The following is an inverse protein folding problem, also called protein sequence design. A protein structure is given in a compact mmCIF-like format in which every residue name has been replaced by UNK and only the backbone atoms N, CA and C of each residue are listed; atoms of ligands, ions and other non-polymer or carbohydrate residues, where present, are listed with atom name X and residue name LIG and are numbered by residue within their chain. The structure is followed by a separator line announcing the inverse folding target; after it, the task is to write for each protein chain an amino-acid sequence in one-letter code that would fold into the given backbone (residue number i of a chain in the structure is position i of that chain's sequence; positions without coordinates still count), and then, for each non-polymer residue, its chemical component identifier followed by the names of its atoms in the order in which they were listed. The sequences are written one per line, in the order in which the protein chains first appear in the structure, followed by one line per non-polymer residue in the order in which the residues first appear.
data_IF_426285763026
#
_entry.id   IF_426285763026
#
_cell.length_a   1.000
_cell.length_b   1.000
_cell.length_c   1.000
_cell.angle_alpha   90.00
_cell.angle_beta   90.00
_cell.angle_gamma   90.00
#
_symmetry.space_group_name_H-M   'P 1'
#
loop_
_entity.id
_entity.type
_entity.pdbx_description
1 polymer ?
#
# COMPACT_ATOMS: atom_id res chain seq x y z
N UNK A 1 -82.14 -24.35 21.48
CA UNK A 1 -80.56 -24.03 20.59
C UNK A 1 -79.76 -22.63 20.19
N UNK A 2 -79.68 -21.54 20.77
CA UNK A 2 -78.93 -20.22 20.71
C UNK A 2 -77.93 -20.77 21.76
N UNK A 3 -77.88 -21.49 22.68
CA UNK A 3 -76.54 -21.52 23.71
C UNK A 3 -75.13 -22.29 22.90
N UNK A 4 -75.47 -23.15 22.19
CA UNK A 4 -74.41 -24.12 22.04
C UNK A 4 -72.71 -23.29 20.40
N UNK A 5 -73.55 -22.26 19.64
CA UNK A 5 -73.20 -21.20 19.17
C UNK A 5 -72.18 -20.28 19.70
N UNK A 6 -72.58 -19.90 20.51
CA UNK A 6 -71.74 -18.98 21.50
C UNK A 6 -70.42 -19.33 21.89
N UNK A 7 -70.41 -20.42 22.14
CA UNK A 7 -69.06 -21.64 22.61
C UNK A 7 -68.13 -21.50 21.97
N UNK A 8 -68.71 -22.13 20.78
CA UNK A 8 -67.68 -22.16 19.35
C UNK A 8 -67.17 -21.23 18.84
N UNK A 9 -67.75 -20.01 18.64
CA UNK A 9 -67.12 -18.72 18.30
C UNK A 9 -66.58 -18.08 18.95
N UNK A 10 -66.42 -18.31 20.46
CA UNK A 10 -65.29 -17.73 21.23
C UNK A 10 -64.10 -18.93 21.25
N UNK A 11 -64.10 -20.11 21.25
CA UNK A 11 -63.10 -20.85 21.17
C UNK A 11 -62.48 -20.58 19.57
N UNK A 12 -62.85 -20.22 18.57
CA UNK A 12 -62.67 -19.77 17.24
C UNK A 12 -61.61 -18.56 17.45
N UNK A 13 -62.27 -17.82 18.52
CA UNK A 13 -61.91 -16.32 18.55
C UNK A 13 -60.27 -16.41 18.90
N UNK A 14 -60.41 -17.17 20.28
CA UNK A 14 -59.79 -17.53 21.04
C UNK A 14 -57.98 -18.81 20.24
N UNK A 15 -58.19 -19.33 19.49
CA UNK A 15 -57.32 -19.93 18.56
C UNK A 15 -57.13 -18.94 17.62
N UNK A 16 -57.58 -17.65 16.95
CA UNK A 16 -57.01 -17.24 15.79
C UNK A 16 -56.19 -16.27 16.92
N UNK A 17 -56.73 -15.93 17.80
CA UNK A 17 -55.43 -14.91 18.77
C UNK A 17 -54.35 -15.83 19.13
N UNK A 18 -54.04 -16.58 19.40
CA UNK A 18 -52.64 -17.88 19.78
C UNK A 18 -52.37 -17.92 18.34
N UNK A 19 -52.66 -18.08 17.07
CA UNK A 19 -52.27 -18.00 15.82
C UNK A 19 -51.43 -16.50 15.47
N UNK A 20 -51.72 -15.52 16.01
CA UNK A 20 -51.26 -14.29 15.62
C UNK A 20 -49.71 -13.86 16.60
N UNK A 21 -49.39 -14.24 17.62
CA UNK A 21 -48.52 -14.35 19.07
C UNK A 21 -47.45 -15.09 18.87
N UNK A 22 -47.19 -15.79 17.45
CA UNK A 22 -46.33 -17.66 16.99
C UNK A 22 -45.02 -16.61 15.71
N UNK A 23 -45.11 -15.48 15.05
CA UNK A 23 -44.36 -14.99 14.62
C UNK A 23 -43.95 -13.67 14.76
N UNK A 24 -43.19 -13.50 16.26
CA UNK A 24 -41.83 -12.69 16.74
C UNK A 24 -40.77 -13.42 15.81
N UNK A 25 -40.34 -12.99 14.75
CA UNK A 25 -39.29 -12.99 14.46
C UNK A 25 -38.15 -12.88 15.39
N UNK A 26 -37.78 -13.49 16.14
CA UNK A 26 -36.41 -13.30 17.13
C UNK A 26 -35.65 -12.66 16.22
N UNK A 27 -35.46 -11.01 16.68
CA UNK A 27 -34.89 -9.91 16.50
C UNK A 27 -33.30 -10.68 16.64
N UNK A 28 -32.51 -10.79 15.59
CA UNK A 28 -31.01 -11.71 15.38
C UNK A 28 -30.61 -10.31 15.88
N UNK A 29 -29.83 -10.55 17.37
CA UNK A 29 -28.82 -9.25 17.33
C UNK A 29 -27.24 -9.29 16.63
N UNK A 30 -27.42 -7.83 15.62
CA UNK A 30 -26.32 -8.27 14.63
C UNK A 30 -24.88 -8.58 15.30
N UNK A 31 -24.40 -8.97 14.66
CA UNK A 31 -22.86 -9.48 15.42
C UNK A 31 -22.06 -8.07 14.66
N UNK A 32 -20.87 -7.22 15.95
CA UNK A 32 -20.29 -6.59 16.18
C UNK A 32 -19.34 -7.19 15.99
N UNK A 33 -18.21 -6.19 14.49
CA UNK A 33 -16.75 -6.44 14.52
C UNK A 33 -16.20 -4.79 14.15
N UNK A 34 -15.19 -5.21 14.55
CA UNK A 34 -14.38 -3.73 15.20
C UNK A 34 -13.15 -3.89 13.96
N UNK A 35 -13.12 -2.78 13.27
CA UNK A 35 -12.09 -2.39 12.05
C UNK A 35 -11.88 -1.10 12.02
N UNK A 36 -10.40 -1.52 12.35
CA UNK A 36 -9.52 0.05 12.86
C UNK A 36 -8.68 -0.02 11.03
N UNK A 37 -8.58 1.50 10.78
CA UNK A 37 -7.83 1.89 9.64
C UNK A 37 -7.47 3.23 9.90
N UNK A 38 -6.06 3.94 8.98
CA UNK A 38 -5.64 5.11 8.85
C UNK A 38 -6.73 6.18 7.77
N UNK A 39 -7.56 5.65 7.41
CA UNK A 39 -8.35 6.89 6.73
C UNK A 39 -9.45 8.10 7.23
N UNK A 40 -8.52 8.38 8.49
CA UNK A 40 -9.33 9.38 9.53
C UNK A 40 -9.49 10.71 9.03
N UNK A 41 -8.21 10.53 8.10
CA UNK A 41 -7.90 12.11 7.56
C UNK A 41 -8.88 13.08 6.61
N UNK A 42 -8.80 14.00 5.94
CA UNK A 42 -10.14 15.15 5.03
C UNK A 42 -9.74 15.02 3.79
N UNK A 43 -8.73 14.06 3.27
CA UNK A 43 -8.10 13.83 2.07
C UNK A 43 -9.15 13.11 1.43
N UNK A 44 -9.35 13.25 -0.04
CA UNK A 44 -10.68 12.86 -0.69
C UNK A 44 -10.88 11.04 -0.54
N UNK A 45 -9.31 11.09 -0.61
CA UNK A 45 -9.02 8.98 -0.67
C UNK A 45 -9.65 8.49 0.65
N UNK A 46 -9.22 9.26 1.52
CA UNK A 46 -9.79 9.16 3.15
C UNK A 46 -11.41 8.92 2.98
N UNK A 47 -12.01 9.87 2.69
CA UNK A 47 -13.34 10.26 2.64
C UNK A 47 -13.76 9.00 1.64
N UNK A 48 -13.74 9.02 0.59
CA UNK A 48 -13.61 8.17 -0.07
C UNK A 48 -13.86 6.24 0.66
N UNK A 49 -12.36 6.42 1.18
CA UNK A 49 -12.67 4.90 1.92
C UNK A 49 -13.30 4.30 2.77
N UNK A 50 -13.73 5.96 3.67
CA UNK A 50 -14.57 6.12 4.46
C UNK A 50 -16.11 5.13 4.07
N UNK A 51 -16.41 5.80 2.79
CA UNK A 51 -17.66 5.49 2.37
C UNK A 51 -18.02 4.40 1.95
N UNK A 52 -16.82 3.66 1.08
CA UNK A 52 -16.83 2.86 0.73
C UNK A 52 -17.08 1.70 2.18
N UNK A 53 -16.30 2.27 3.48
CA UNK A 53 -16.70 1.24 4.43
C UNK A 53 -18.21 1.28 4.97
N UNK A 54 -18.72 1.70 4.74
CA UNK A 54 -19.79 2.60 5.59
C UNK A 54 -20.61 1.80 4.26
N UNK A 55 -20.81 1.58 3.00
CA UNK A 55 -21.43 0.61 1.85
C UNK A 55 -21.32 -0.66 2.77
N UNK A 56 -20.21 -1.23 3.11
CA UNK A 56 -20.40 -2.93 3.54
C UNK A 56 -21.39 -2.79 4.74
N UNK A 57 -21.65 -1.50 5.68
CA UNK A 57 -23.14 -1.68 6.79
C UNK A 57 -23.98 -1.26 6.28
N UNK A 58 -24.35 -0.89 5.26
CA UNK A 58 -25.92 -0.49 4.22
C UNK A 58 -25.91 -1.92 3.81
N UNK A 59 -25.56 -2.68 3.33
CA UNK A 59 -25.60 -3.98 2.46
C UNK A 59 -25.73 -4.87 3.56
N UNK A 60 -25.50 -5.01 5.09
CA UNK A 60 -24.94 -6.14 5.88
C UNK A 60 -25.65 -5.90 7.02
N UNK A 61 -27.00 -5.29 6.91
CA UNK A 61 -27.69 -5.19 8.39
C UNK A 61 -27.71 -6.03 9.77
N UNK A 62 -27.57 -7.31 9.35
CA UNK A 62 -27.31 -8.08 10.56
C UNK A 62 -25.85 -8.22 11.35
N UNK A 63 -24.70 -7.11 10.72
CA UNK A 63 -23.71 -6.80 11.44
C UNK A 63 -23.12 -5.26 11.65
N UNK A 64 -22.87 -4.87 12.80
CA UNK A 64 -22.57 -3.68 13.33
C UNK A 64 -21.32 -3.53 13.36
N UNK A 65 -20.70 -2.72 12.77
CA UNK A 65 -19.39 -2.04 12.13
C UNK A 65 -19.15 -1.40 13.13
N UNK A 66 -17.96 -1.26 14.00
CA UNK A 66 -17.15 -0.12 14.65
C UNK A 66 -16.03 0.07 14.42
N UNK A 67 -16.29 1.39 13.63
CA UNK A 67 -14.88 2.24 12.74
C UNK A 67 -14.32 3.03 13.64
N UNK A 68 -12.90 2.38 13.86
CA UNK A 68 -12.12 2.92 14.58
C UNK A 68 -10.95 3.64 13.68
N UNK A 69 -11.12 4.92 13.27
CA UNK A 69 -10.25 5.75 11.92
C UNK A 69 -9.54 6.73 13.09
N UNK A 70 -8.06 6.01 12.43
CA UNK A 70 -7.24 6.92 12.64
C UNK A 70 -6.70 8.02 11.73
N UNK A 71 -6.19 9.38 12.39
CA UNK A 71 -5.61 9.94 11.01
C UNK A 71 -4.55 10.11 10.56
N UNK A 72 -3.19 8.97 10.84
CA UNK A 72 -1.78 8.78 10.52
C UNK A 72 -2.12 6.91 10.64
N UNK A 73 -1.22 6.43 9.52
CA UNK A 73 -0.61 5.15 9.76
C UNK A 73 -0.17 4.76 11.19
N UNK A 74 0.83 5.66 11.76
CA UNK A 74 1.64 5.42 13.07
C UNK A 74 0.60 5.67 14.30
N UNK A 75 -0.07 6.16 14.29
CA UNK A 75 -1.66 6.57 15.13
C UNK A 75 -2.54 5.51 15.18
N UNK A 76 -3.00 4.66 14.02
CA UNK A 76 -3.22 3.55 13.67
C UNK A 76 -2.40 2.38 14.44
N UNK A 77 -0.92 2.17 14.02
CA UNK A 77 -0.19 0.88 14.61
C UNK A 77 -0.35 1.24 15.74
N UNK A 78 0.30 2.32 16.61
CA UNK A 78 0.15 2.07 18.63
C UNK A 78 -1.27 1.98 18.48
N UNK A 79 -2.47 2.07 17.81
CA UNK A 79 -3.67 1.78 18.59
C UNK A 79 -4.12 0.53 19.22
N UNK A 80 -3.50 -0.08 17.80
CA UNK A 80 -3.29 -2.06 17.29
C UNK A 80 -2.67 -2.03 18.47
N UNK A 81 -1.77 -1.64 18.59
CA UNK A 81 -0.34 -2.28 19.60
C UNK A 81 -1.26 -2.39 21.08
N UNK A 82 -1.40 -0.92 21.04
CA UNK A 82 -2.79 -0.93 22.43
C UNK A 82 -3.60 -1.79 22.81
N UNK A 83 -4.30 -2.03 22.27
CA UNK A 83 -5.52 -3.03 21.75
C UNK A 83 -5.27 -4.56 21.97
N UNK A 84 -3.57 -4.89 21.45
CA UNK A 84 -3.37 -6.46 21.62
C UNK A 84 -2.97 -6.46 23.30
N UNK A 85 -1.94 -5.38 23.32
CA UNK A 85 -1.39 -5.62 24.87
C UNK A 85 -2.63 -5.79 26.15
N UNK A 86 -3.98 -5.37 25.77
CA UNK A 86 -5.02 -5.42 26.80
C UNK A 86 -5.68 -6.82 26.26
N UNK A 87 -5.55 -7.04 25.30
CA UNK A 87 -6.06 -8.58 24.91
C UNK A 87 -7.02 -8.11 24.11
N UNK A 88 -7.52 -7.10 23.56
CA UNK A 88 -8.75 -6.71 22.81
C UNK A 88 -8.03 -6.44 21.07
N UNK A 89 -7.87 -7.68 20.78
CA UNK A 89 -7.44 -7.99 18.97
C UNK A 89 -8.89 -7.01 18.11
N UNK A 90 -8.25 -6.09 17.33
CA UNK A 90 -8.99 -6.51 16.05
C UNK A 90 -9.59 -6.83 15.42
N UNK A 91 -11.13 -7.02 14.59
CA UNK A 91 -11.91 -7.97 14.18
C UNK A 91 -11.05 -8.13 12.45
N UNK A 92 -10.97 -6.79 12.34
CA UNK A 92 -10.02 -6.69 11.03
C UNK A 92 -9.25 -5.14 11.37
N UNK A 93 -8.04 -5.15 10.96
CA UNK A 93 -6.91 -4.25 10.51
C UNK A 93 -6.59 -3.78 9.11
N UNK A 94 -7.18 -2.73 8.99
CA UNK A 94 -6.92 -2.22 7.23
C UNK A 94 -5.56 -1.30 7.70
N UNK A 95 -4.10 -2.14 7.01
CA UNK A 95 -2.65 -1.46 6.52
C UNK A 95 -2.58 -0.26 6.00
N UNK A 96 -4.05 -0.42 5.01
CA UNK A 96 -3.93 0.93 4.38
C UNK A 96 -2.60 1.37 2.94
N UNK A 97 -2.35 0.64 2.74
CA UNK A 97 -1.04 0.31 1.79
C UNK A 97 0.63 0.32 2.42
N UNK A 98 0.54 0.15 3.45
CA UNK A 98 1.72 0.26 4.30
C UNK A 98 2.61 -1.28 3.75
N UNK A 99 3.80 -1.23 3.65
CA UNK A 99 4.83 -2.14 3.77
C UNK A 99 4.52 -2.96 4.81
N UNK A 100 5.61 -4.46 4.89
CA UNK A 100 5.68 -5.15 5.81
C UNK A 100 6.00 -4.68 7.28
N UNK A 101 5.42 -4.50 8.09
CA UNK A 101 6.02 -3.80 9.48
C UNK A 101 5.94 -4.92 10.78
N UNK A 102 6.76 -4.47 12.12
CA UNK A 102 6.91 -5.07 13.46
C UNK A 102 5.62 -5.69 14.03
N UNK A 103 4.40 -4.73 13.88
CA UNK A 103 3.47 -5.06 13.93
C UNK A 103 2.57 -6.09 13.61
N UNK A 104 2.56 -6.10 12.57
CA UNK A 104 1.96 -7.50 11.27
C UNK A 104 2.81 -8.54 12.01
N UNK A 105 4.16 -8.68 11.65
CA UNK A 105 4.87 -9.88 12.36
C UNK A 105 4.43 -10.25 13.43
N UNK A 106 4.51 -9.63 14.24
CA UNK A 106 3.94 -9.84 15.52
C UNK A 106 2.99 -10.66 15.84
N UNK A 107 1.81 -9.89 15.21
CA UNK A 107 -0.07 -10.27 15.15
C UNK A 107 0.57 -11.88 14.11
N UNK A 108 0.80 -12.20 13.71
CA UNK A 108 1.51 -13.48 12.90
C UNK A 108 2.01 -14.77 13.51
N UNK A 109 3.55 -14.16 14.43
CA UNK A 109 3.72 -15.18 15.18
C UNK A 109 3.03 -15.51 16.16
N UNK A 110 2.47 -14.14 16.78
CA UNK A 110 1.46 -14.60 18.18
C UNK A 110 0.43 -15.70 17.96
N UNK A 111 0.10 -16.24 16.41
CA UNK A 111 -1.34 -17.04 16.50
C UNK A 111 -2.74 -16.22 16.53
N UNK A 112 -2.39 -14.48 16.08
CA UNK A 112 -3.66 -13.58 15.71
C UNK A 112 -4.10 -13.35 15.21
N UNK A 113 -3.76 -14.02 13.75
CA UNK A 113 -4.25 -13.34 12.64
C UNK A 113 -5.04 -14.47 12.15
N UNK A 114 -5.88 -14.56 11.42
CA UNK A 114 -7.02 -15.86 10.66
C UNK A 114 -6.23 -15.71 9.08
N UNK A 115 -6.51 -17.30 9.24
CA UNK A 115 -5.39 -18.08 7.68
C UNK A 115 -6.67 -17.95 6.90
N UNK A 116 -6.65 -17.01 5.84
CA UNK A 116 -7.64 -16.71 4.68
C UNK A 116 -7.63 -17.75 3.85
N UNK A 117 -6.86 -18.58 3.63
CA UNK A 117 -6.61 -19.93 2.88
C UNK A 117 -7.75 -20.85 2.64
N UNK A 118 -8.06 -20.68 4.16
CA UNK A 118 -9.28 -21.95 4.14
C UNK A 118 -10.38 -22.18 3.39
N UNK A 119 -10.74 -20.04 3.62
CA UNK A 119 -12.00 -19.53 3.34
C UNK A 119 -11.75 -19.56 1.45
N UNK A 120 -10.72 -19.48 1.13
CA UNK A 120 -10.44 -19.52 -0.60
C UNK A 120 -10.39 -20.64 -1.38
N UNK A 121 -10.53 -21.48 -0.10
CA UNK A 121 -10.63 -23.61 -0.92
C UNK A 121 -11.97 -23.84 -0.65
N UNK A 122 -12.92 -23.06 -0.06
CA UNK A 122 -14.42 -23.49 0.10
C UNK A 122 -15.03 -22.82 -0.82
N UNK A 123 -14.80 -21.56 -1.48
CA UNK A 123 -15.47 -20.48 -2.05
C UNK A 123 -14.70 -19.93 -3.65
N UNK A 124 -15.19 -20.82 -4.49
CA UNK A 124 -14.28 -20.46 -6.12
C UNK A 124 -14.48 -19.22 -6.41
N UNK A 125 -15.70 -18.08 -5.52
CA UNK A 125 -15.52 -16.50 -6.60
C UNK A 125 -14.69 -15.83 -5.58
N UNK A 126 -14.89 -15.76 -4.35
CA UNK A 126 -13.63 -15.37 -3.43
C UNK A 126 -12.44 -15.67 -3.52
N UNK A 127 -12.20 -16.84 -4.22
CA UNK A 127 -10.52 -16.89 -4.43
C UNK A 127 -10.02 -16.10 -6.04
N UNK A 128 -10.96 -16.03 -7.18
CA UNK A 128 -11.16 -15.10 -7.98
C UNK A 128 -10.92 -13.46 -8.08
N UNK A 129 -11.31 -13.46 -6.91
CA UNK A 129 -11.38 -11.80 -6.41
C UNK A 129 -9.72 -11.72 -6.30
N UNK A 130 -8.98 -12.32 -5.71
CA UNK A 130 -7.45 -12.69 -5.11
C UNK A 130 -6.77 -12.54 -6.22
N UNK A 131 -5.50 -11.99 -6.50
CA UNK A 131 -4.56 -11.57 -7.37
C UNK A 131 -4.05 -12.45 -7.07
N UNK A 132 -3.60 -13.02 -8.37
CA UNK A 132 -2.01 -13.39 -8.21
C UNK A 132 -0.95 -13.07 -7.41
N UNK A 133 -0.91 -11.95 -7.66
CA UNK A 133 0.66 -11.06 -7.02
C UNK A 133 0.14 -10.82 -5.55
N UNK A 134 -1.12 -10.86 -4.96
CA UNK A 134 -1.55 -11.29 -3.13
C UNK A 134 -0.75 -12.48 -3.18
N UNK A 135 -0.99 -13.13 -3.46
CA UNK A 135 -1.24 -14.88 -3.35
C UNK A 135 1.03 -15.07 -3.34
N UNK A 136 1.74 -14.63 -4.34
CA UNK A 136 2.25 -14.87 -4.63
C UNK A 136 3.98 -13.83 -3.58
N UNK A 137 2.94 -13.05 -3.20
CA UNK A 137 3.86 -11.55 -2.07
C UNK A 137 3.67 -12.31 -1.25
N UNK A 138 2.46 -12.83 -0.57
CA UNK A 138 1.85 -12.73 1.25
C UNK A 138 1.67 -14.66 1.39
N UNK A 139 1.49 -15.02 0.66
CA UNK A 139 1.39 -16.75 0.75
C UNK A 139 2.70 -17.42 1.80
N UNK A 140 2.48 -17.51 2.73
CA UNK A 140 3.86 -18.46 3.61
C UNK A 140 4.12 -19.62 3.02
N UNK A 141 5.27 -20.03 3.49
CA UNK A 141 5.50 -21.64 2.67
C UNK A 141 4.94 -22.29 2.95
N UNK A 142 4.66 -22.35 4.33
CA UNK A 142 3.35 -23.44 4.50
C UNK A 142 2.20 -23.66 3.95
N UNK A 143 1.51 -22.40 3.20
CA UNK A 143 0.70 -22.05 2.58
C UNK A 143 -0.23 -21.36 2.94
N UNK A 144 0.06 -20.59 3.61
CA UNK A 144 -1.44 -19.95 4.86
C UNK A 144 -0.92 -18.27 4.14
N UNK A 145 -2.09 -17.97 4.53
CA UNK A 145 -2.36 -16.18 4.24
C UNK A 145 -2.91 -15.61 4.92
N UNK A 146 -1.99 -14.54 5.87
CA UNK A 146 -2.74 -13.80 7.03
C UNK A 146 -3.17 -12.27 6.15
N UNK A 147 -2.80 -11.98 5.36
CA UNK A 147 -3.15 -10.47 4.80
C UNK A 147 -3.05 -10.67 3.25
N UNK A 148 -4.20 -9.82 2.67
CA UNK A 148 -4.97 -9.09 1.32
C UNK A 148 -4.65 -8.22 1.26
N UNK A 149 -4.06 -7.95 0.31
CA UNK A 149 -4.17 -6.16 -0.36
C UNK A 149 -5.45 -6.06 -1.00
N UNK A 150 -6.03 -4.86 -0.60
CA UNK A 150 -7.03 -4.23 -1.77
C UNK A 150 -6.66 -3.16 -3.09
N UNK A 151 -4.99 -3.10 -3.04
CA UNK A 151 -4.13 -2.33 -3.73
C UNK A 151 -2.92 -3.10 -4.53
N UNK A 152 -2.39 -2.45 -5.52
CA UNK A 152 -1.13 -2.89 -6.31
C UNK A 152 -0.24 -1.96 -5.66
N UNK A 153 1.00 -1.91 -5.70
CA UNK A 153 1.79 -1.36 -5.71
C UNK A 153 2.43 -1.39 -6.71
N UNK A 154 2.69 -0.63 -7.92
CA UNK A 154 3.36 -0.26 -9.38
C UNK A 154 4.55 1.00 -9.21
N UNK A 155 5.94 0.25 -9.08
CA UNK A 155 6.73 0.86 -9.07
C UNK A 155 7.97 0.68 -9.95
N UNK A 156 9.13 1.39 -9.73
CA UNK A 156 9.98 1.12 -10.06
C UNK A 156 10.61 2.51 -11.69
N UNK A 157 9.97 3.23 -11.08
CA UNK A 157 9.81 4.77 -11.56
C UNK A 157 9.95 5.86 -11.17
N UNK A 158 9.40 7.11 -12.05
CA UNK A 158 9.42 8.12 -11.36
C UNK A 158 8.70 9.84 -11.98
N UNK A 159 8.05 10.24 -11.41
CA UNK A 159 7.46 11.31 -12.09
C UNK A 159 7.96 12.24 -12.60
N UNK A 160 8.33 13.07 -13.62
CA UNK A 160 8.77 14.36 -13.90
C UNK A 160 8.00 14.85 -14.41
N UNK A 161 8.37 16.65 -14.02
CA UNK A 161 7.50 17.88 -14.89
C UNK A 161 8.30 17.46 -16.71
N UNK A 162 7.64 17.51 -17.43
CA UNK A 162 7.60 17.62 -18.94
C UNK A 162 8.26 18.95 -19.37
N UNK A 163 7.50 20.09 -18.77
CA UNK A 163 7.91 21.40 -19.25
C UNK A 163 8.77 21.96 -18.53
N UNK A 164 9.32 21.76 -17.39
CA UNK A 164 10.89 22.12 -16.74
C UNK A 164 12.01 21.14 -17.56
N UNK A 165 11.68 19.96 -18.15
CA UNK A 165 12.51 19.14 -18.52
C UNK A 165 12.54 19.82 -19.67
N UNK A 166 11.79 20.24 -20.75
CA UNK A 166 11.60 20.80 -21.85
C UNK A 166 12.47 21.90 -22.01
N UNK A 167 12.19 23.25 -20.81
CA UNK A 167 12.96 24.20 -20.90
C UNK A 167 14.10 23.98 -20.41
N UNK A 168 14.86 22.74 -19.90
CA UNK A 168 16.37 22.50 -19.39
C UNK A 168 16.99 21.59 -21.11
N UNK A 169 16.33 21.81 -22.08
CA UNK A 169 17.08 21.39 -23.19
C UNK A 169 16.79 19.40 -22.98
N UNK A 170 15.93 18.95 -22.11
CA UNK A 170 16.26 17.98 -22.67
C UNK A 170 15.30 17.31 -23.14
N UNK A 171 15.83 16.54 -24.32
CA UNK A 171 15.30 16.19 -25.43
C UNK A 171 14.19 14.65 -25.22
N UNK A 172 15.65 13.65 -24.62
CA UNK A 172 15.46 12.33 -24.51
C UNK A 172 15.37 12.11 -22.75
N UNK A 173 14.68 11.48 -22.26
CA UNK A 173 14.58 10.33 -21.46
C UNK A 173 15.40 9.74 -21.07
N UNK A 174 16.51 9.46 -19.84
CA UNK A 174 17.38 8.77 -19.83
C UNK A 174 17.26 7.06 -19.36
N UNK A 175 18.27 6.83 -20.43
CA UNK A 175 18.16 5.15 -20.40
C UNK A 175 19.30 4.59 -19.68
N UNK A 176 20.24 5.53 -18.90
CA UNK A 176 21.64 4.94 -18.28
C UNK A 176 21.33 5.81 -16.48
N UNK A 177 22.11 5.31 -15.76
CA UNK A 177 22.23 6.32 -14.94
C UNK A 177 23.61 7.42 -14.96
N UNK A 178 24.00 7.28 -15.85
CA UNK A 178 24.94 8.54 -16.51
C UNK A 178 24.33 9.46 -16.79
N UNK A 179 23.12 8.75 -18.26
CA UNK A 179 21.67 9.62 -18.71
C UNK A 179 21.10 10.48 -17.72
N UNK A 180 20.94 9.94 -16.82
CA UNK A 180 20.54 10.08 -15.35
C UNK A 180 20.97 11.31 -14.61
N UNK A 181 22.25 11.67 -14.60
CA UNK A 181 23.12 12.41 -14.29
C UNK A 181 22.98 13.81 -14.83
N UNK A 182 23.39 13.14 -16.31
CA UNK A 182 23.43 14.36 -17.30
C UNK A 182 21.96 15.08 -17.04
N UNK A 183 20.87 14.38 -17.43
CA UNK A 183 19.65 15.21 -17.33
C UNK A 183 19.73 16.07 -16.34
N UNK A 184 20.07 15.65 -14.95
CA UNK A 184 19.97 16.84 -13.36
C UNK A 184 20.56 17.95 -13.86
N UNK A 185 22.05 17.58 -14.10
CA UNK A 185 23.12 18.55 -14.29
C UNK A 185 22.53 19.40 -15.31
N UNK A 186 22.08 19.34 -16.37
CA UNK A 186 21.06 20.09 -17.61
C UNK A 186 20.37 21.27 -16.82
N UNK A 187 18.97 20.40 -16.10
CA UNK A 187 18.07 20.71 -15.11
C UNK A 187 18.83 22.44 -13.65
N UNK A 188 20.01 21.55 -13.04
CA UNK A 188 20.41 22.05 -12.23
C UNK A 188 21.46 23.87 -12.92
N UNK A 189 21.82 23.50 -14.01
CA UNK A 189 22.79 24.54 -14.86
C UNK A 189 21.68 25.48 -15.43
N UNK A 190 20.71 25.24 -15.82
CA UNK A 190 19.43 25.97 -16.89
C UNK A 190 18.80 26.68 -15.27
N UNK A 191 18.57 25.82 -14.17
CA UNK A 191 18.12 26.79 -12.84
C UNK A 191 18.52 27.93 -12.49
N UNK A 192 20.09 27.87 -12.36
CA UNK A 192 20.67 28.44 -11.99
C UNK A 192 20.69 30.15 -12.98
N UNK A 193 20.65 29.74 -14.09
CA UNK A 193 20.72 30.39 -15.51
C UNK A 193 19.88 31.75 -15.36
N UNK A 194 18.42 31.03 -14.88
CA UNK A 194 16.91 31.16 -14.69
C UNK A 194 16.84 32.06 -13.28
N UNK A 195 17.72 32.35 -12.19
CA UNK A 195 18.08 32.50 -11.18
C UNK A 195 16.37 32.17 -10.25
N UNK A 196 15.95 30.71 -10.88
CA UNK A 196 15.27 30.26 -9.90
C UNK A 196 15.58 29.59 -8.82
N UNK A 197 14.45 28.66 -7.76
CA UNK A 197 14.54 27.48 -6.73
C UNK A 197 14.46 26.57 -7.30
N UNK A 198 14.46 26.21 -8.83
CA UNK A 198 13.29 24.95 -9.18
C UNK A 198 15.18 23.54 -8.75
N UNK A 199 14.89 22.58 -8.45
CA UNK A 199 15.42 21.41 -8.23
C UNK A 199 15.28 20.76 -9.41
N UNK A 200 16.44 19.94 -10.16
CA UNK A 200 16.68 18.69 -10.49
C UNK A 200 15.95 17.35 -9.67
N UNK A 201 16.34 17.28 -8.61
CA UNK A 201 15.96 16.43 -7.85
C UNK A 201 16.07 16.47 -6.45
N UNK A 202 14.90 16.11 -5.69
CA UNK A 202 14.52 16.18 -4.52
C UNK A 202 13.92 14.83 -3.24
N UNK A 203 14.69 14.02 -2.55
CA UNK A 203 13.83 13.10 -2.22
C UNK A 203 14.01 12.75 -0.66
N UNK A 204 12.88 12.17 -0.08
CA UNK A 204 12.61 11.45 1.40
C UNK A 204 13.90 10.54 1.50
N UNK A 205 14.05 9.92 2.79
CA UNK A 205 14.82 8.21 3.25
C UNK A 205 13.96 7.66 2.19
N UNK A 206 12.70 7.41 2.08
CA UNK A 206 12.01 6.56 1.47
C UNK A 206 12.10 6.06 0.27
N UNK A 207 12.09 8.09 -0.39
CA UNK A 207 12.64 7.96 -1.91
C UNK A 207 14.12 7.54 -2.50
N UNK A 208 14.92 7.37 -1.35
CA UNK A 208 16.26 6.36 -1.69
C UNK A 208 16.33 4.98 -1.48
N UNK A 209 15.27 4.89 -1.26
CA UNK A 209 14.66 2.69 -1.27
C UNK A 209 14.62 2.77 -2.95
N UNK A 210 13.91 3.09 -3.92
CA UNK A 210 13.66 2.82 -4.76
C UNK A 210 14.99 3.04 -5.38
N UNK A 211 16.05 4.05 -5.68
CA UNK A 211 16.95 4.37 -6.29
C UNK A 211 18.22 3.07 -5.93
N UNK A 212 18.07 2.93 -4.31
CA UNK A 212 19.23 1.59 -4.15
C UNK A 212 18.85 0.79 -4.37
N UNK A 213 17.01 0.14 -4.67
CA UNK A 213 17.01 -0.86 -4.94
C UNK A 213 17.43 -1.76 -6.19
N UNK A 214 17.17 -0.72 -7.12
CA UNK A 214 17.76 -0.96 -8.52
C UNK A 214 19.31 -1.11 -8.65
N UNK A 215 19.58 -0.13 -8.16
CA UNK A 215 21.36 -0.23 -7.98
C UNK A 215 21.71 -1.56 -7.62
N UNK A 216 21.41 -2.22 -6.58
CA UNK A 216 21.53 -3.52 -5.41
C UNK A 216 21.54 -4.58 -6.81
N UNK A 217 20.45 -4.82 -7.00
CA UNK A 217 19.85 -5.89 -8.34
C UNK A 217 21.16 -5.52 -9.34
N UNK A 218 21.07 -4.61 -9.98
CA UNK A 218 21.96 -4.08 -11.36
C UNK A 218 23.70 -4.14 -10.62
N UNK A 219 23.78 -4.27 -9.41
CA UNK A 219 25.02 -4.37 -9.32
C UNK A 219 25.30 -6.04 -8.85
N UNK A 220 23.93 -6.87 -8.83
CA UNK A 220 24.48 -8.49 -8.52
C UNK A 220 24.52 -8.34 -7.05
N UNK A 221 24.52 -7.15 -5.81
CA UNK A 221 24.20 -7.39 -4.62
C UNK A 221 22.97 -8.26 -4.33
N UNK A 222 21.82 -7.96 -4.83
CA UNK A 222 20.26 -9.00 -4.65
C UNK A 222 19.84 -9.39 -3.08
N UNK A 223 19.05 -10.35 -3.20
CA UNK A 223 18.68 -10.65 -2.40
C UNK A 223 19.43 -11.35 -1.08
N UNK A 224 20.40 -12.15 -1.93
CA UNK A 224 21.41 -12.67 -1.14
C UNK A 224 22.03 -11.96 0.40
N UNK A 225 21.39 -11.13 0.77
CA UNK A 225 21.75 -10.21 2.05
C UNK A 225 23.89 -10.35 1.95
N UNK A 226 24.39 -10.66 0.66
CA UNK A 226 25.99 -10.30 0.38
C UNK A 226 26.34 -8.60 0.60
N UNK A 227 26.18 -8.41 1.13
CA UNK A 227 26.71 -6.45 1.53
C UNK A 227 28.14 -6.20 1.89
N UNK A 228 28.31 -7.10 0.27
CA UNK A 228 29.78 -7.05 0.41
C UNK A 228 30.06 -5.89 -0.94
N UNK A 229 31.36 -5.65 -1.46
CA UNK A 229 31.84 -4.78 -2.41
C UNK A 229 30.67 -4.09 -3.60
N UNK A 230 30.01 -5.05 -3.69
CA UNK A 230 28.75 -4.56 -4.89
C UNK A 230 27.85 -3.77 -4.01
N UNK A 231 27.36 -3.87 -3.02
CA UNK A 231 26.38 -3.01 -2.33
C UNK A 231 26.70 -1.93 -1.77
N UNK A 232 28.74 -1.68 -1.68
CA UNK A 232 29.02 -0.43 -1.53
C UNK A 232 29.42 0.15 -2.85
N UNK A 233 29.48 -0.53 -3.89
CA UNK A 233 29.17 0.40 -5.56
C UNK A 233 27.86 0.76 -5.42
N UNK A 234 26.60 0.37 -4.74
CA UNK A 234 25.61 0.86 -4.89
C UNK A 234 24.78 1.91 -4.07
N UNK A 235 25.60 2.08 -3.35
CA UNK A 235 25.77 3.19 -2.30
C UNK A 235 26.91 4.34 -3.00
N UNK A 236 27.44 4.17 -3.36
CA UNK A 236 28.56 4.88 -4.07
C UNK A 236 28.28 5.80 -5.24
N UNK A 237 27.20 4.79 -6.21
CA UNK A 237 26.37 5.27 -7.39
C UNK A 237 25.11 6.26 -6.54
N UNK A 238 24.40 5.86 -5.68
CA UNK A 238 23.71 6.58 -4.60
C UNK A 238 23.71 7.62 -4.05
N UNK A 239 24.99 8.08 -4.09
CA UNK A 239 25.96 9.11 -3.58
C UNK A 239 26.09 10.28 -4.52
N UNK A 240 26.29 9.66 -6.03
CA UNK A 240 26.41 10.46 -7.19
C UNK A 240 24.64 11.01 -7.65
N UNK A 241 23.68 10.66 -7.62
CA UNK A 241 22.60 11.00 -7.73
C UNK A 241 22.57 12.07 -6.35
N UNK A 242 22.77 11.48 -5.30
CA UNK A 242 22.40 12.67 -4.34
C UNK A 242 22.77 13.70 -4.37
N UNK A 243 24.27 14.03 -4.81
CA UNK A 243 25.00 15.37 -5.33
C UNK A 243 23.99 16.60 -6.64
N UNK A 244 22.62 15.71 -6.91
CA UNK A 244 22.43 16.46 -7.22
C UNK A 244 20.87 17.25 -6.45
N UNK A 245 20.84 16.90 -5.27
CA UNK A 245 19.90 16.99 -4.09
C UNK A 245 20.62 18.13 -3.12
N UNK A 246 19.82 18.75 -2.35
CA UNK A 246 20.17 20.12 -1.70
C UNK A 246 20.64 19.41 -0.42
N UNK A 247 21.56 19.97 0.16
CA UNK A 247 22.00 19.20 1.76
C UNK A 247 21.38 19.43 2.87
N UNK A 248 19.74 20.53 2.86
CA UNK A 248 19.16 20.78 3.78
C UNK A 248 17.78 19.42 4.07
N UNK A 249 18.47 18.23 3.09
CA UNK A 249 17.32 17.02 3.29
C UNK A 249 17.28 16.11 3.95
N UNK A 250 17.80 16.36 4.99
CA UNK A 250 17.91 15.37 6.55
C UNK A 250 16.15 15.30 6.87
N UNK A 251 15.67 16.47 7.16
CA UNK A 251 14.23 16.52 7.58
C UNK A 251 13.20 16.70 6.56
N UNK A 252 13.41 16.34 5.02
CA UNK A 252 12.53 16.21 4.05
C UNK A 252 11.67 14.99 4.30
N UNK A 253 10.27 15.75 4.37
CA UNK A 253 9.55 14.49 4.53
C UNK A 253 8.82 14.02 2.60
N UNK A 254 7.88 12.89 2.66
CA UNK A 254 7.40 12.49 1.65
C UNK A 254 6.25 13.37 0.95
N UNK A 255 5.64 13.97 1.94
CA UNK A 255 4.63 15.59 1.76
C UNK A 255 5.39 16.65 1.09
N UNK A 256 6.92 16.66 1.81
CA UNK A 256 7.30 17.72 1.28
C UNK A 256 7.91 17.44 0.00
N UNK A 257 8.45 16.79 -0.17
CA UNK A 257 8.37 16.23 -2.41
C UNK A 257 7.50 16.39 -3.27
N UNK A 258 5.86 15.94 -2.66
CA UNK A 258 4.53 16.07 -3.51
C UNK A 258 4.60 17.50 -3.45
N UNK A 259 4.76 18.40 -2.63
CA UNK A 259 4.77 20.13 -2.20
C UNK A 259 5.52 20.08 -3.16
N UNK A 260 6.51 20.35 -3.17
CA UNK A 260 7.55 20.63 -4.19
C UNK A 260 7.07 20.65 -6.10
N UNK A 261 6.93 19.34 -5.70
CA UNK A 261 6.20 19.11 -7.04
C UNK A 261 5.21 19.70 -7.59
N UNK A 262 4.34 19.71 -6.89
CA UNK A 262 2.85 20.47 -7.60
C UNK A 262 3.01 22.29 -7.47
N UNK A 263 4.42 22.60 -6.64
CA UNK A 263 4.73 24.15 -7.07
C UNK A 263 5.34 24.12 -8.27
N UNK A 264 5.84 23.42 -8.92
CA UNK A 264 6.55 23.47 -10.18
C UNK A 264 7.78 23.47 -9.59
N UNK A 265 8.53 23.14 -8.72
CA UNK A 265 9.74 23.45 -7.72
C UNK A 265 10.94 22.36 -8.08
N UNK A 266 10.37 21.23 -8.18
CA UNK A 266 11.48 19.73 -8.62
C UNK A 266 10.66 18.94 -10.15
N UNK A 267 11.98 18.69 -10.85
CA UNK A 267 12.02 18.56 -12.23
C UNK A 267 11.62 17.01 -11.84
N UNK A 268 11.86 15.96 -10.78
CA UNK A 268 12.04 14.66 -10.47
C UNK A 268 11.62 14.23 -9.50
N UNK A 269 10.11 13.45 -9.42
CA UNK A 269 9.92 13.03 -8.39
C UNK A 269 9.89 11.50 -8.49
N UNK A 270 10.32 10.91 -7.04
CA UNK A 270 10.79 9.89 -7.34
C UNK A 270 9.37 9.33 -6.43
N UNK A 271 8.41 8.35 -7.08
CA UNK A 271 7.22 7.75 -6.67
C UNK A 271 6.63 6.46 -7.58
N UNK A 272 6.19 5.73 -6.91
CA UNK A 272 5.23 5.03 -7.38
C UNK A 272 4.03 5.34 -8.69
N UNK A 273 3.32 4.52 -9.00
CA UNK A 273 2.05 4.83 -9.84
C UNK A 273 1.12 5.70 -8.79
N UNK A 274 1.01 5.30 -7.44
CA UNK A 274 -0.23 5.99 -7.12
C UNK A 274 -0.13 7.53 -6.26
N UNK A 275 1.61 8.14 -6.99
CA UNK A 275 1.81 9.13 -6.85
C UNK A 275 0.61 10.34 -7.77
N UNK A 276 0.18 9.72 -8.76
CA UNK A 276 -0.86 9.88 -10.04
C UNK A 276 -1.82 10.99 -9.47
N UNK A 277 -2.40 10.14 -8.63
CA UNK A 277 -3.48 11.28 -7.65
C UNK A 277 -3.19 12.63 -6.67
N UNK A 278 -1.57 12.35 -6.89
CA UNK A 278 -1.43 13.21 -5.66
C UNK A 278 -0.73 14.57 -6.13
N UNK A 279 -0.33 14.53 -7.54
CA UNK A 279 0.33 15.47 -8.45
C UNK A 279 -0.84 16.32 -8.74
N UNK A 280 -0.65 17.85 -8.81
CA UNK A 280 -2.07 18.50 -9.24
C UNK A 280 -2.13 18.51 -10.73
N UNK A 281 -3.55 19.10 -10.80
CA UNK A 281 -3.71 19.14 -12.89
C UNK A 281 -2.77 20.09 -13.72
N UNK A 282 -2.01 21.07 -12.91
CA UNK A 282 -1.38 21.96 -13.60
C UNK A 282 -0.27 21.91 -14.09
N UNK A 283 0.05 20.32 -12.77
CA UNK A 283 1.66 20.10 -13.44
C UNK A 283 1.42 19.02 -14.53
N UNK A 284 1.90 19.33 -15.94
CA UNK A 284 2.55 18.28 -17.08
C UNK A 284 3.27 17.22 -16.81
N UNK A 285 2.65 16.21 -15.48
CA UNK A 285 3.39 15.19 -14.98
C UNK A 285 3.37 14.37 -16.05
N UNK A 286 4.48 13.50 -16.50
CA UNK A 286 4.46 11.65 -16.72
C UNK A 286 5.65 11.04 -16.42
N UNK A 287 5.22 9.76 -16.18
CA UNK A 287 6.31 8.63 -15.82
C UNK A 287 6.92 8.08 -16.58
N UNK A 288 7.96 7.65 -15.90
CA UNK A 288 9.15 6.57 -16.91
C UNK A 288 9.37 5.87 -15.62
N UNK A 289 10.45 4.99 -16.19
CA UNK A 289 10.67 4.09 -15.47
C UNK A 289 12.72 4.36 -15.14
N UNK A 290 12.77 4.14 -13.91
CA UNK A 290 14.45 4.50 -13.46
C UNK A 290 15.31 3.85 -14.50
N UNK A 291 16.30 4.19 -14.99
CA UNK A 291 17.44 3.90 -15.59
C UNK A 291 17.89 2.52 -15.32
N UNK A 292 18.82 2.35 -15.89
CA UNK A 292 19.26 0.98 -15.12
C UNK A 292 20.96 0.92 -15.92
N UNK A 293 22.05 0.17 -15.55
CA UNK A 293 23.29 -0.10 -16.49
C UNK A 293 23.33 -1.02 -17.21
N UNK A 294 22.10 -1.95 -17.47
CA UNK A 294 22.15 -2.77 -18.57
C UNK A 294 21.39 -2.54 -19.43
N UNK A 295 20.95 -1.29 -19.09
CA UNK A 295 19.97 -0.58 -20.45
C UNK A 295 18.67 -1.54 -20.21
N UNK A 296 18.35 -2.79 -19.33
CA UNK A 296 17.26 -3.62 -19.25
C UNK A 296 16.29 -2.81 -18.12
N UNK A 297 14.91 -2.25 -18.58
CA UNK A 297 14.46 -1.39 -17.83
C UNK A 297 13.27 -2.42 -16.88
N UNK A 298 13.42 -2.16 -15.68
CA UNK A 298 12.98 -2.66 -14.48
C UNK A 298 11.86 -2.12 -13.76
N UNK A 299 10.63 -3.32 -13.50
CA UNK A 299 9.65 -2.42 -13.11
C UNK A 299 9.35 -3.43 -11.72
N UNK A 300 8.60 -2.87 -10.38
CA UNK A 300 8.29 -3.65 -9.45
C UNK A 300 6.85 -3.12 -9.56
N UNK A 301 6.11 -5.20 -9.53
CA UNK A 301 4.53 -5.05 -8.88
C UNK A 301 4.62 -5.60 -7.61
N UNK A 302 4.16 -5.08 -6.67
CA UNK A 302 3.89 -5.71 -5.33
C UNK A 302 2.41 -5.50 -4.88
N UNK A 303 2.14 -6.42 -3.66
CA UNK A 303 0.75 -6.30 -3.05
C UNK A 303 1.70 -5.44 -2.07
N UNK A 304 0.75 -4.11 -1.45
CA UNK A 304 1.01 -3.86 0.26
C UNK A 304 0.32 -4.55 0.78
N UNK A 305 0.89 -4.41 2.12
CA UNK A 305 0.22 -4.85 3.56
C UNK A 305 -1.14 -4.01 3.66
N UNK A 306 -2.53 -4.91 3.23
CA UNK A 306 -3.87 -5.28 3.29
C UNK A 306 -4.32 -5.24 4.62
N UNK A 307 -5.30 -5.88 4.26
CA UNK A 307 -6.80 -6.29 5.68
C UNK A 307 -5.90 -7.81 6.19
N UNK A 308 -5.41 -7.28 7.56
CA UNK A 308 -5.33 -8.75 8.55
C UNK A 308 -6.70 -8.49 9.24
N UNK A 309 -7.10 -10.16 8.96
CA UNK A 309 -8.85 -10.47 9.99
C UNK A 309 -7.65 -11.08 11.38
N UNK A 310 -8.39 -10.48 12.48
CA UNK A 310 -8.19 -11.23 13.73
C UNK A 310 -8.94 -12.46 14.22
N UNK A 311 -7.87 -13.36 14.62
CA UNK A 311 -8.60 -14.83 15.54
C UNK A 311 -9.55 -14.57 16.40
N UNK A 312 -10.61 -14.87 16.22
CA UNK A 312 -12.13 -15.02 17.32
C UNK A 312 -12.28 -16.74 17.86
N UNK A 313 -12.37 -16.48 19.03
CA UNK A 313 -13.37 -17.64 19.31
C UNK A 313 -14.77 -17.58 18.89
N UNK A 314 -14.97 -16.87 18.81
CA UNK A 314 -16.29 -16.01 17.99
C UNK A 314 -16.63 -16.60 16.51
N UNK A 315 -17.34 -17.79 16.35
CA UNK A 315 -17.29 -18.12 14.41
C UNK A 315 -17.59 -17.06 14.02
N UNK A 316 -19.22 -16.06 14.23
CA UNK A 316 -19.84 -15.43 13.77
C UNK A 316 -19.30 -14.08 13.21
N UNK A 317 -18.15 -13.68 14.70
CA UNK A 317 -17.02 -12.85 13.86
C UNK A 317 -15.90 -12.89 13.06
N UNK A 318 -15.80 -14.27 12.92
CA UNK A 318 -14.48 -14.21 12.12
C UNK A 318 -15.52 -14.65 10.80
N UNK A 319 -16.59 -15.12 10.31
CA UNK A 319 -17.78 -14.74 9.40
C UNK A 319 -17.78 -13.56 8.79
N UNK A 320 -18.19 -12.75 9.91
CA UNK A 320 -18.63 -11.08 9.28
C UNK A 320 -17.28 -10.56 9.04
N UNK A 321 -16.37 -10.76 9.16
CA UNK A 321 -14.76 -10.36 9.10
C UNK A 321 -14.53 -10.54 7.72
N UNK A 322 -14.69 -11.66 7.34
CA UNK A 322 -14.39 -12.72 5.76
C UNK A 322 -15.43 -11.81 4.87
N UNK A 323 -16.64 -11.47 5.35
CA UNK A 323 -17.86 -11.07 4.83
C UNK A 323 -17.32 -9.82 4.33
N UNK A 324 -16.92 -8.98 5.26
CA UNK A 324 -15.84 -7.57 5.27
C UNK A 324 -14.94 -7.46 3.67
N UNK A 325 -13.91 -8.57 4.11
CA UNK A 325 -12.91 -8.64 3.45
C UNK A 325 -13.83 -9.06 2.01
N UNK A 326 -14.42 -10.05 1.62
CA UNK A 326 -15.32 -10.38 0.46
C UNK A 326 -15.90 -9.21 -0.53
N UNK A 327 -16.48 -7.77 0.71
CA UNK A 327 -16.91 -6.72 0.13
C UNK A 327 -15.84 -6.44 -0.67
N UNK A 328 -14.51 -5.80 0.04
CA UNK A 328 -13.71 -5.05 0.03
C UNK A 328 -13.12 -5.76 -0.83
N UNK A 329 -12.51 -6.54 -1.45
CA UNK A 329 -11.72 -7.61 -2.91
C UNK A 329 -13.19 -7.35 -4.05
N UNK A 330 -14.14 -7.38 -3.98
CA UNK A 330 -15.17 -7.76 -4.97
C UNK A 330 -14.70 -6.46 -6.24
N UNK A 331 -14.99 -6.88 -7.24
CA UNK A 331 -15.01 -6.33 -8.40
C UNK A 331 -15.81 -4.79 -8.29
N UNK A 332 -16.95 -4.91 -7.64
CA UNK A 332 -17.68 -3.74 -7.84
C UNK A 332 -16.89 -2.52 -6.63
N UNK A 333 -16.59 -2.74 -5.74
CA UNK A 333 -15.81 -2.07 -4.60
C UNK A 333 -14.22 -1.83 -4.77
N UNK A 334 -13.49 -3.08 -5.74
CA UNK A 334 -12.56 -2.60 -6.40
C UNK A 334 -12.32 -1.67 -7.75
N UNK A 335 -13.57 -1.57 -8.45
CA UNK A 335 -13.85 -0.44 -9.28
C UNK A 335 -14.03 0.98 -8.37
N UNK A 336 -14.74 1.00 -7.54
CA UNK A 336 -15.05 2.36 -6.93
C UNK A 336 -13.75 2.86 -6.22
N UNK A 337 -12.44 2.34 -5.63
CA UNK A 337 -11.37 2.20 -5.45
C UNK A 337 -10.48 3.16 -6.46
N UNK A 338 -10.53 2.50 -7.62
CA UNK A 338 -10.02 2.76 -8.38
C UNK A 338 -10.64 4.09 -9.00
N UNK A 339 -11.76 4.12 -9.56
CA UNK A 339 -12.83 5.37 -9.39
C UNK A 339 -12.73 6.68 -8.28
N UNK A 340 -12.59 6.57 -7.13
CA UNK A 340 -12.87 7.06 -6.17
C UNK A 340 -11.25 7.64 -5.39
N UNK A 341 -10.36 6.92 -5.76
CA UNK A 341 -8.84 6.67 -4.99
C UNK A 341 -7.64 6.86 -6.01
N UNK A 342 -8.17 6.48 -7.16
CA UNK A 342 -6.95 6.75 -8.26
C UNK A 342 -6.18 5.92 -8.03
N UNK A 343 -6.26 4.52 -7.01
CA UNK A 343 -5.27 3.64 -6.91
C UNK A 343 -5.48 2.31 -7.54
N UNK A 344 -4.13 1.58 -7.59
CA UNK A 344 -4.46 0.43 -8.55
C UNK A 344 -5.25 -0.91 -8.00
N UNK A 345 -6.30 -0.91 -8.05
CA UNK A 345 -6.83 -2.63 -7.73
C UNK A 345 -6.80 -3.71 -7.57
N UNK A 346 -6.38 -4.11 -6.70
CA UNK A 346 -5.70 -5.86 -6.59
C UNK A 346 -6.81 -6.87 -7.63
N UNK A 347 -7.86 -6.52 -7.68
CA UNK A 347 -8.78 -7.19 -8.38
C UNK A 347 -8.34 -7.69 -9.81
N UNK A 348 -7.76 -8.18 -10.08
CA UNK A 348 -7.66 -8.70 -11.42
C UNK A 348 -8.64 -8.56 -12.70
N UNK A 349 -10.50 -8.51 -12.22
CA UNK A 349 -11.00 -8.06 -13.48
C UNK A 349 -11.71 -6.75 -13.19
N UNK A 350 -11.03 -6.11 -12.27
CA UNK A 350 -11.11 -4.26 -13.08
C UNK A 350 -9.89 -3.89 -14.05
N UNK A 351 -10.41 -3.96 -15.25
CA UNK A 351 -9.93 -3.68 -16.53
C UNK A 351 -9.16 -2.42 -16.61
N UNK A 352 -8.11 -1.86 -16.36
CA UNK A 352 -7.55 -0.54 -16.27
C UNK A 352 -7.79 0.43 -17.69
N UNK A 353 -7.57 -0.94 -19.05
CA UNK A 353 -7.76 0.43 -20.16
C UNK A 353 -8.90 0.92 -20.65
N UNK A 354 -9.67 0.30 -20.15
CA UNK A 354 -11.11 1.26 -19.47
C UNK A 354 -11.32 2.97 -19.18
N UNK A 355 -10.04 3.08 -18.70
CA UNK A 355 -10.08 4.27 -17.64
C UNK A 355 -8.75 5.14 -18.26
N UNK A 356 -8.52 4.86 -19.53
CA UNK A 356 -7.33 5.66 -20.33
C UNK A 356 -7.51 7.14 -20.99
N UNK A 357 -9.56 7.67 -20.90
CA UNK A 357 -9.57 8.80 -21.30
C UNK A 357 -9.41 9.40 -19.83
N UNK A 358 -10.55 8.31 -19.12
CA UNK A 358 -10.84 9.03 -17.59
C UNK A 358 -9.69 9.49 -16.62
N UNK A 359 -8.59 8.50 -16.74
CA UNK A 359 -7.23 8.57 -15.66
C UNK A 359 -6.42 8.61 -16.71
N UNK A 360 -6.07 9.43 -17.77
CA UNK A 360 -4.62 9.61 -18.23
C UNK A 360 -3.48 9.52 -17.76
N UNK A 361 -3.09 10.08 -17.02
CA UNK A 361 -1.69 10.25 -16.18
C UNK A 361 -1.85 8.65 -15.32
N UNK A 362 -2.96 7.90 -14.60
CA UNK A 362 -2.50 6.87 -13.69
C UNK A 362 -2.40 5.64 -14.74
N UNK A 363 -3.02 6.10 -16.04
CA UNK A 363 -3.06 4.89 -17.20
C UNK A 363 -1.79 4.76 -17.57
N UNK A 364 -1.32 5.69 -18.44
CA UNK A 364 0.52 6.11 -18.82
C UNK A 364 0.61 5.26 -17.81
N UNK A 365 1.40 5.86 -16.60
CA UNK A 365 2.10 5.11 -15.59
C UNK A 365 2.16 3.11 -15.46
N UNK A 366 0.49 3.15 -15.10
CA UNK A 366 0.45 1.89 -14.62
C UNK A 366 0.53 1.11 -15.89
N UNK A 367 0.71 1.46 -17.12
CA UNK A 367 0.92 0.52 -18.42
C UNK A 367 2.37 0.75 -18.48
N UNK A 368 3.11 1.35 -18.54
CA UNK A 368 4.58 1.47 -18.53
C UNK A 368 5.21 0.49 -17.42
N UNK A 369 4.59 0.75 -16.52
CA UNK A 369 5.08 -0.83 -15.15
C UNK A 369 4.54 -1.95 -15.81
N UNK A 370 3.19 -2.45 -16.00
CA UNK A 370 2.69 -3.37 -16.16
C UNK A 370 3.56 -3.84 -17.68
N UNK A 371 3.87 -3.27 -18.68
CA UNK A 371 4.45 -3.98 -19.95
C UNK A 371 6.23 -3.59 -19.54
N UNK A 372 6.67 -3.61 -18.65
CA UNK A 372 8.25 -3.73 -18.59
C UNK A 372 8.35 -5.03 -18.77
N UNK A 373 9.10 -5.47 -19.06
CA UNK A 373 9.45 -6.79 -19.29
C UNK A 373 10.47 -7.39 -18.32
N UNK A 374 10.93 -6.59 -17.80
CA UNK A 374 11.67 -7.30 -16.79
C UNK A 374 10.74 -6.77 -15.04
N UNK A 375 9.75 -7.61 -14.62
CA UNK A 375 9.37 -7.47 -12.97
C UNK A 375 10.04 -7.96 -12.03
N UNK A 376 10.92 -7.17 -11.15
CA UNK A 376 11.37 -7.41 -10.08
C UNK A 376 10.88 -7.53 -8.79
N UNK A 377 11.35 -8.27 -8.03
CA UNK A 377 10.92 -8.52 -6.35
C UNK A 377 12.26 -7.10 -5.91
N UNK A 378 11.97 -5.68 -5.39
CA UNK A 378 13.01 -5.10 -4.84
C UNK A 378 13.42 -5.18 -3.00
N UNK A 379 14.79 -5.72 -3.54
CA UNK A 379 15.03 -5.95 -2.64
C UNK A 379 14.45 -5.79 -0.93
N UNK A 380 14.36 -4.27 -1.18
CA UNK A 380 13.94 -3.36 0.11
C UNK A 380 12.76 -4.76 1.16
N UNK A 381 11.69 -4.89 -0.16
CA UNK A 381 10.64 -5.91 0.10
C UNK A 381 10.86 -6.95 1.09
N UNK A 382 12.22 -7.45 0.73
CA UNK A 382 12.73 -8.74 1.66
C UNK A 382 13.47 -8.72 2.80
N UNK A 383 13.54 -7.33 3.18
CA UNK A 383 13.85 -6.41 4.31
C UNK A 383 13.31 -6.90 5.25
N UNK A 384 13.47 -7.00 6.85
CA UNK A 384 13.23 -6.77 8.15
C UNK A 384 12.55 -5.42 8.29
N UNK A 385 11.83 -5.28 9.16
CA UNK A 385 11.37 -3.85 9.47
C UNK A 385 12.36 -2.97 10.30
N UNK A 386 13.25 -3.93 10.98
CA UNK A 386 14.41 -2.66 11.35
C UNK A 386 15.58 -2.67 10.18
N UNK A 387 15.52 -3.29 9.62
CA UNK A 387 16.60 -3.23 8.51
C UNK A 387 15.74 -1.40 7.76
N UNK A 388 14.36 -1.65 7.05
CA UNK A 388 13.74 -0.28 6.91
C UNK A 388 14.53 0.75 7.29
N UNK A 389 13.57 1.03 8.78
CA UNK A 389 13.79 1.83 9.73
C UNK A 389 14.99 2.56 10.01
N UNK A 390 16.31 1.15 10.44
CA UNK A 390 17.75 1.39 10.05
C UNK A 390 18.25 2.25 8.76
N UNK A 391 17.59 1.99 7.34
CA UNK A 391 17.76 2.47 6.56
C UNK A 391 17.17 3.91 6.37
N UNK A 392 16.41 3.82 6.45
CA UNK A 392 15.38 5.43 6.30
C UNK A 392 16.15 6.72 7.47
N UNK A 393 16.27 6.05 8.77
CA UNK A 393 16.77 6.83 9.41
C UNK A 393 18.44 6.98 9.82
N UNK A 394 19.40 6.17 8.95
CA UNK A 394 21.05 6.64 8.77
C UNK A 394 21.26 7.02 7.29
N UNK A 395 20.51 7.01 5.89
CA UNK A 395 20.76 7.03 5.10
C UNK A 395 21.50 8.23 4.77
N UNK A 396 21.12 9.65 5.52
CA UNK A 396 21.35 10.71 4.72
C UNK A 396 22.75 11.14 5.60
N UNK A 397 23.31 9.90 6.83
CA UNK A 397 24.38 10.34 7.05
C UNK A 397 25.95 9.23 6.87
N UNK A 398 25.00 8.67 5.36
CA UNK A 398 26.18 8.05 4.91
C UNK A 398 26.38 8.77 3.69
N UNK A 399 24.86 9.03 2.95
CA UNK A 399 25.06 10.30 1.75
C UNK A 399 26.13 11.67 1.86
N UNK A 400 26.04 11.59 3.49
CA UNK A 400 27.00 13.38 3.92
C UNK A 400 28.16 12.58 4.06
N UNK A 401 28.78 11.28 4.66
CA UNK A 401 30.10 10.78 4.62
C UNK A 401 30.22 10.75 6.17
N UNK A 402 29.14 11.09 7.03
CA UNK A 402 29.15 10.98 8.76
C UNK A 402 29.60 8.93 8.94
N UNK A 403 29.00 8.42 8.25
CA UNK A 403 28.81 7.04 8.43
C UNK A 403 29.78 6.88 7.00
N UNK A 404 30.80 5.77 7.06
CA UNK A 404 31.17 4.81 5.57
C UNK A 404 29.94 4.16 5.67
N UNK A 405 30.13 3.68 3.90
CA UNK A 405 29.26 2.61 3.60
C UNK A 405 29.95 1.26 4.37
N UNK A 406 31.00 1.03 4.71
CA UNK A 406 30.88 -0.38 5.47
C UNK A 406 30.47 -0.36 6.34
N UNK A 407 30.72 0.43 7.69
CA UNK A 407 29.58 0.55 8.98
C UNK A 407 28.20 0.82 8.71
N UNK A 408 27.99 1.42 7.91
CA UNK A 408 26.37 1.19 7.39
C UNK A 408 26.09 -0.20 7.20
N UNK A 409 26.57 -0.69 5.90
CA UNK A 409 25.90 -1.53 5.37
C UNK A 409 26.36 -2.97 6.29
N UNK A 410 27.22 -2.81 7.74
CA UNK A 410 27.48 -3.71 8.83
C UNK A 410 26.42 -3.88 9.27
N UNK A 411 26.01 -2.83 10.16
CA UNK A 411 24.99 -2.45 10.77
C UNK A 411 22.98 -2.79 10.00
N UNK A 412 23.35 -2.66 8.90
CA UNK A 412 22.00 -2.97 7.95
C UNK A 412 21.69 -4.35 8.21
N UNK A 413 23.09 -5.10 7.77
CA UNK A 413 23.23 -6.53 8.22
C UNK A 413 22.98 -7.65 9.52
N UNK A 414 23.33 -6.80 10.24
CA UNK A 414 23.49 -7.02 11.65
C UNK A 414 22.09 -6.93 12.10
N UNK A 415 21.11 -6.10 11.73
CA UNK A 415 19.93 -6.13 11.74
C UNK A 415 18.83 -7.33 11.46
N UNK A 416 19.03 -8.14 9.90
CA UNK A 416 18.58 -9.04 9.23
C UNK A 416 18.81 -10.54 10.65
N UNK A 417 20.28 -10.28 11.31
CA UNK A 417 20.32 -11.46 12.36
C UNK A 417 19.37 -11.62 13.33
N UNK A 418 18.89 -10.59 13.69
CA UNK A 418 18.17 -10.52 14.99
C UNK A 418 16.54 -11.07 14.67
N UNK A 419 15.86 -10.74 13.17
CA UNK A 419 14.53 -11.42 12.86
C UNK A 419 14.74 -12.48 12.52
N UNK A 420 16.10 -13.34 12.78
CA UNK A 420 16.29 -14.71 12.26
C UNK A 420 15.72 -15.92 13.31
N UNK A 421 15.38 -15.14 14.50
CA UNK A 421 15.19 -16.11 15.70
C UNK A 421 13.52 -16.40 15.94
N UNK A 422 13.16 -16.07 14.36
CA UNK A 422 11.62 -15.93 14.34
C UNK A 422 11.02 -16.78 13.41
N UNK A 423 12.08 -18.15 12.54
CA UNK A 423 11.47 -18.59 11.51
C UNK A 423 12.06 -20.24 12.46
#
# INVERSE_FOLDING_TARGET
MKKKNKTLMAGFLLLLLLAVTGCRKKKIEPVTITIIHAWGGTGQDHVAMRDIYDGFQKENQDIEVQLISMPTREEMLRKVEDMIMVGDMPDVISFGGMGRNTTYDFIVQNDMALDIMQYLKSDEEFAADISKTNLNYWMTEAGQLFTVADVLLLSGGYWYNEDILNAAGVKELPESWDAFRAMCYKVREWAKSQENEIKPLQTSPEGYLYFIDHMLLENGAGNSGDWNTKAQTSLNDLKEIYAYSTSENAEYSYLDETRLFNEGKLAVYVNGVWGASMISENINAKYALLPTFSEKKMSCESACLGYVLGKSQNEQKEEASVRFLKYMLSRKVQTRILEETEQIPANSQVVLDTYKEDMPRLFQAASLVLSAQNKIEVPDNLWSASQKSYFTENIFRELTNKVSPEIFLEHLGEMKIEDKSYK
#
